data_IF_996846370601
#
_entry.id   IF_996846370601
#
_cell.length_a   1.000
_cell.length_b   1.000
_cell.length_c   1.000
_cell.angle_alpha   90.00
_cell.angle_beta   90.00
_cell.angle_gamma   90.00
#
_symmetry.space_group_name_H-M   'P 1'
#
loop_
_entity.id
_entity.type
_entity.pdbx_description
1 polymer ?
#
# COMPACT_ATOMS: atom_id res chain seq x y z
N UNK A 1 -5.99 15.57 -4.21
CA UNK A 1 -5.95 16.05 -2.58
C UNK A 1 -6.19 17.35 -2.27
N UNK A 2 -6.18 18.25 -3.22
CA UNK A 2 -6.78 19.73 -3.20
C UNK A 2 -8.29 19.97 -2.53
N UNK A 3 -9.31 19.04 -3.75
CA UNK A 3 -10.54 19.26 -3.33
C UNK A 3 -10.52 18.35 -1.67
N UNK A 4 -9.99 17.95 -1.41
CA UNK A 4 -10.40 16.98 0.02
C UNK A 4 -9.50 18.15 1.08
N UNK A 5 -8.49 18.62 1.10
CA UNK A 5 -7.89 20.01 1.58
C UNK A 5 -8.82 20.62 1.59
N UNK A 6 -9.89 21.36 0.78
CA UNK A 6 -10.40 22.55 0.65
C UNK A 6 -11.49 22.33 1.80
N UNK A 7 -12.28 20.87 1.65
CA UNK A 7 -13.19 20.45 2.40
C UNK A 7 -13.07 20.48 3.29
N UNK A 8 -12.09 20.14 4.08
CA UNK A 8 -11.08 20.13 5.00
C UNK A 8 -11.07 21.05 5.89
N UNK A 9 -10.39 21.96 5.46
CA UNK A 9 -10.24 23.53 6.00
C UNK A 9 -11.60 24.25 6.01
N UNK A 10 -12.46 24.22 5.02
CA UNK A 10 -14.12 24.71 5.57
C UNK A 10 -15.17 23.59 6.28
N UNK A 11 -14.59 22.83 7.21
CA UNK A 11 -15.18 22.11 7.53
C UNK A 11 -13.81 21.70 9.59
N UNK A 12 -14.49 21.26 10.54
CA UNK A 12 -14.08 21.02 11.29
C UNK A 12 -13.66 19.30 11.94
N UNK A 13 -13.84 18.69 9.64
CA UNK A 13 -13.49 17.40 9.74
C UNK A 13 -12.34 16.98 9.67
N UNK A 14 -11.44 15.39 10.01
CA UNK A 14 -10.55 14.62 9.73
C UNK A 14 -10.11 13.83 8.89
N UNK A 15 -9.38 13.84 7.88
CA UNK A 15 -9.47 12.29 7.56
C UNK A 15 -8.33 12.13 7.45
N UNK A 16 -8.84 10.53 8.28
CA UNK A 16 -7.75 9.57 8.89
C UNK A 16 -7.75 8.40 7.36
N UNK A 17 -6.17 8.10 7.50
CA UNK A 17 -6.13 7.32 6.46
C UNK A 17 -5.11 6.12 7.34
N UNK A 18 -5.99 4.91 7.54
CA UNK A 18 -5.19 3.60 8.39
C UNK A 18 -4.26 2.90 7.61
N UNK A 19 -3.31 2.22 8.21
CA UNK A 19 -2.21 2.06 7.90
C UNK A 19 -2.43 0.78 6.86
N UNK A 20 -3.94 0.18 6.96
CA UNK A 20 -4.27 -0.81 5.89
C UNK A 20 -3.28 -2.33 6.39
N UNK A 21 -3.11 -2.83 5.13
CA UNK A 21 -2.54 -4.06 5.36
C UNK A 21 -1.09 -3.77 5.37
N UNK A 22 -0.47 -2.64 5.52
CA UNK A 22 1.11 -2.53 5.97
C UNK A 22 1.14 -1.46 7.30
N UNK A 23 2.45 -1.43 7.20
CA UNK A 23 2.91 -0.23 8.87
C UNK A 23 3.71 0.50 8.19
N UNK A 24 4.48 1.36 9.17
CA UNK A 24 5.41 2.23 8.96
C UNK A 24 5.32 3.51 9.05
N UNK A 25 3.74 3.79 8.51
CA UNK A 25 3.50 5.26 8.08
C UNK A 25 3.69 6.71 9.19
N UNK A 26 4.14 6.36 10.48
CA UNK A 26 5.14 7.11 10.86
C UNK A 26 6.78 7.50 10.69
N UNK A 27 7.43 6.32 10.40
CA UNK A 27 8.92 6.11 9.69
C UNK A 27 8.73 6.75 8.03
N UNK A 28 7.64 6.44 7.28
CA UNK A 28 7.94 7.31 6.02
C UNK A 28 7.77 9.13 6.34
N UNK A 29 6.50 9.42 7.18
CA UNK A 29 6.47 10.62 7.36
C UNK A 29 7.67 11.17 7.89
N UNK A 30 8.61 10.78 8.67
CA UNK A 30 9.73 11.45 9.86
C UNK A 30 10.59 11.51 8.65
N UNK A 31 10.84 10.45 7.60
CA UNK A 31 11.94 10.67 7.05
C UNK A 31 12.07 11.40 5.72
N UNK A 32 10.69 12.34 5.32
CA UNK A 32 10.12 13.12 4.37
C UNK A 32 11.21 14.76 4.94
N UNK A 33 11.01 14.49 6.11
CA UNK A 33 11.82 15.71 6.96
C UNK A 33 13.18 15.81 6.61
N UNK A 34 13.98 14.02 6.39
CA UNK A 34 15.55 13.37 6.25
C UNK A 34 15.81 13.62 4.79
N UNK A 35 14.92 14.31 3.84
CA UNK A 35 15.73 13.95 2.09
C UNK A 35 15.23 12.43 1.43
N UNK A 36 13.80 12.54 2.16
CA UNK A 36 13.65 10.83 1.44
C UNK A 36 13.85 11.41 -0.60
N UNK A 37 14.37 11.08 -1.18
CA UNK A 37 15.04 10.56 -2.35
C UNK A 37 14.15 9.62 -3.16
N UNK A 38 13.68 8.29 -2.82
CA UNK A 38 13.20 7.49 -2.78
C UNK A 38 12.19 6.44 -2.40
N UNK A 39 11.21 6.28 -2.84
CA UNK A 39 10.15 5.56 -2.17
C UNK A 39 9.24 3.98 -3.55
N UNK A 40 9.70 2.95 -3.06
CA UNK A 40 9.36 1.57 -3.79
C UNK A 40 8.38 0.91 -3.15
N UNK A 41 7.59 0.26 -3.20
CA UNK A 41 6.14 -1.02 -2.83
C UNK A 41 6.68 -2.19 -3.97
N UNK A 42 6.79 -3.19 -3.34
CA UNK A 42 6.59 -4.19 -4.42
C UNK A 42 5.79 -5.10 -3.48
N UNK A 43 4.54 -5.38 -3.83
CA UNK A 43 3.54 -6.32 -3.71
C UNK A 43 3.69 -8.01 -4.50
N UNK A 44 3.94 -8.79 -4.11
CA UNK A 44 3.72 -10.20 -4.22
C UNK A 44 2.22 -11.24 -3.83
N UNK A 45 1.32 -11.10 -4.73
CA UNK A 45 0.23 -12.34 -4.55
C UNK A 45 0.19 -13.45 -5.10
N UNK A 46 -0.73 -14.18 -4.70
CA UNK A 46 -1.17 -14.92 -5.59
C UNK A 46 -1.97 -14.44 -6.84
N UNK A 47 -1.47 -15.78 -7.84
CA UNK A 47 -2.27 -15.04 -9.67
C UNK A 47 -3.85 -15.36 -9.15
N UNK A 48 -4.54 -15.62 -8.27
CA UNK A 48 -6.27 -15.59 -8.29
C UNK A 48 -6.49 -14.53 -7.64
N UNK A 49 -5.77 -13.44 -6.75
CA UNK A 49 -5.80 -12.27 -6.08
C UNK A 49 -5.55 -10.98 -6.84
N UNK A 50 -4.81 -11.53 -8.11
CA UNK A 50 -4.52 -10.56 -9.62
C UNK A 50 -5.63 -10.53 -10.47
N UNK A 51 -6.00 -11.84 -11.10
CA UNK A 51 -6.62 -12.38 -12.31
C UNK A 51 -8.41 -11.36 -12.14
N UNK A 52 -8.50 -10.88 -13.21
CA UNK A 52 -9.78 -10.04 -13.34
C UNK A 52 -9.29 -8.54 -13.14
N UNK A 53 -8.37 -8.22 -12.60
CA UNK A 53 -7.78 -6.85 -13.06
C UNK A 53 -7.48 -6.01 -14.41
N UNK A 54 -8.49 -4.84 -14.86
CA UNK A 54 -7.97 -3.94 -15.72
C UNK A 54 -6.97 -4.55 -16.59
N UNK A 55 -5.90 -3.93 -15.89
CA UNK A 55 -4.50 -4.17 -16.67
C UNK A 55 -3.85 -5.82 -17.42
N UNK A 56 -5.32 -6.91 -17.02
CA UNK A 56 -4.79 -7.90 -17.60
C UNK A 56 -5.52 -8.03 -18.65
N UNK A 57 -6.65 -7.03 -18.93
CA UNK A 57 -7.10 -7.36 -20.41
C UNK A 57 -8.30 -8.95 -20.77
N UNK A 58 -8.44 -9.21 -19.66
CA UNK A 58 -9.36 -10.62 -19.21
C UNK A 58 -8.13 -11.57 -19.24
N UNK A 59 -7.03 -11.26 -19.67
CA UNK A 59 -5.88 -12.59 -19.48
C UNK A 59 -5.59 -13.00 -17.80
N UNK A 60 -5.77 -14.37 -18.06
CA UNK A 60 -5.37 -14.94 -16.67
C UNK A 60 -4.00 -14.80 -16.70
N UNK A 61 -3.41 -15.06 -15.15
CA UNK A 61 -1.98 -15.23 -15.04
C UNK A 61 -1.89 -16.58 -14.71
N UNK A 62 -0.73 -16.92 -15.27
CA UNK A 62 -0.15 -18.74 -14.90
C UNK A 62 -0.04 -19.17 -13.51
N UNK A 63 -0.38 -20.49 -12.77
CA UNK A 63 -0.56 -20.66 -11.82
C UNK A 63 0.64 -21.77 -11.71
N UNK A 64 1.96 -21.74 -12.47
CA UNK A 64 3.04 -22.63 -12.39
C UNK A 64 4.33 -21.55 -12.48
N UNK A 65 4.37 -20.28 -12.78
CA UNK A 65 5.32 -19.33 -13.05
C UNK A 65 5.19 -18.13 -12.01
N UNK A 66 6.63 -17.53 -11.42
CA UNK A 66 6.31 -16.40 -10.74
C UNK A 66 6.90 -15.62 -11.67
N UNK A 67 5.89 -14.43 -12.31
CA UNK A 67 5.99 -13.20 -12.94
C UNK A 67 6.12 -11.84 -12.29
N UNK A 68 6.77 -10.48 -12.45
CA UNK A 68 6.49 -9.54 -12.83
C UNK A 68 5.59 -8.95 -13.93
N UNK A 69 4.41 -8.49 -12.74
CA UNK A 69 2.76 -8.17 -13.89
C UNK A 69 2.86 -6.96 -13.78
N UNK A 70 3.34 -5.72 -13.18
CA UNK A 70 3.19 -4.38 -13.60
C UNK A 70 4.33 -3.69 -12.54
N UNK A 71 4.69 -3.04 -13.42
CA UNK A 71 5.87 -1.68 -12.98
C UNK A 71 5.67 -0.22 -13.31
N UNK A 72 5.24 0.86 -12.83
CA UNK A 72 5.08 1.85 -12.64
C UNK A 72 5.00 2.83 -11.26
N UNK A 73 4.06 4.26 -11.68
CA UNK A 73 3.63 5.26 -10.23
C UNK A 73 2.49 4.26 -9.74
N UNK A 74 2.18 4.55 -8.72
CA UNK A 74 1.22 4.50 -7.84
C UNK A 74 0.13 5.02 -8.48
N UNK A 75 -0.09 6.08 -8.95
CA UNK A 75 -1.25 6.37 -10.53
C UNK A 75 -0.99 4.91 -11.58
N UNK A 76 -0.66 5.01 -11.96
CA UNK A 76 -0.79 3.45 -13.16
C UNK A 76 -1.37 2.33 -12.46
N UNK A 77 -0.96 1.93 -11.45
CA UNK A 77 -0.66 0.99 -10.72
C UNK A 77 -2.50 0.98 -9.82
N UNK A 78 -2.64 2.35 -9.68
CA UNK A 78 -4.44 2.00 -9.31
C UNK A 78 -5.12 2.43 -10.66
N UNK A 79 -4.85 2.71 -11.46
CA UNK A 79 -5.67 2.65 -12.84
C UNK A 79 -5.51 1.23 -12.86
N UNK A 80 -4.40 0.29 -12.89
CA UNK A 80 -4.65 -1.33 -13.85
C UNK A 80 -5.14 -2.18 -12.66
N UNK A 81 -5.03 -1.49 -11.30
CA UNK A 81 -5.08 -2.64 -10.55
C UNK A 81 -6.19 -2.37 -8.86
N UNK A 82 -6.98 -1.48 -9.37
CA UNK A 82 -7.90 -0.92 -8.04
C UNK A 82 -7.89 -1.67 -6.81
N UNK A 83 -8.38 -2.81 -7.39
CA UNK A 83 -8.77 -3.51 -6.05
C UNK A 83 -7.70 -3.83 -5.31
N UNK A 84 -6.48 -3.69 -5.97
CA UNK A 84 -5.12 -4.40 -4.88
C UNK A 84 -3.99 -3.70 -4.11
N UNK A 85 -3.75 -2.23 -4.73
CA UNK A 85 -2.73 -1.49 -4.77
C UNK A 85 -3.16 -0.30 -3.45
N UNK A 86 -4.28 -0.13 -3.30
CA UNK A 86 -4.64 0.86 -2.20
C UNK A 86 -3.77 0.87 -0.96
N UNK A 87 -2.62 -0.20 -0.36
CA UNK A 87 -1.54 0.15 0.33
C UNK A 87 -0.52 0.87 -0.54
N UNK A 88 -0.36 0.78 -1.73
CA UNK A 88 0.63 1.33 -2.27
C UNK A 88 -0.29 3.16 -2.62
N UNK A 89 -1.07 3.20 -2.49
CA UNK A 89 -1.48 4.82 -2.84
C UNK A 89 -1.73 5.45 -1.11
N UNK A 90 -1.94 4.50 -0.29
CA UNK A 90 -1.70 4.91 1.13
C UNK A 90 -0.16 5.68 1.32
N UNK A 91 0.81 4.44 1.28
CA UNK A 91 2.41 4.75 1.21
C UNK A 91 2.67 5.79 0.35
N UNK A 92 2.31 6.39 -0.81
CA UNK A 92 2.91 7.73 -1.90
C UNK A 92 2.19 8.52 -0.96
N UNK A 93 0.87 8.66 -0.53
CA UNK A 93 0.43 10.09 0.21
C UNK A 93 1.44 10.27 1.48
N UNK A 94 1.55 8.98 2.15
CA UNK A 94 2.93 9.62 3.09
C UNK A 94 4.20 9.51 2.89
N UNK A 95 4.47 9.58 1.21
CA UNK A 95 6.04 9.78 1.60
C UNK A 95 6.50 10.89 -0.15
N UNK A 96 6.64 10.00 -1.19
CA UNK A 96 6.63 11.28 -2.40
C UNK A 96 5.73 11.91 -3.00
N UNK A 97 4.62 11.17 -3.11
CA UNK A 97 3.23 11.19 -3.88
C UNK A 97 3.25 9.90 -4.88
N UNK A 98 1.63 10.12 -5.42
CA UNK A 98 1.05 9.17 -6.08
C UNK A 98 2.17 8.97 -7.65
N UNK A 99 2.55 10.22 -8.20
CA UNK A 99 3.38 10.24 -9.05
C UNK A 99 5.05 9.56 -9.11
N UNK A 100 5.63 10.19 -8.10
CA UNK A 100 7.21 9.47 -7.73
C UNK A 100 7.05 8.54 -7.26
N UNK A 101 6.19 7.63 -6.19
CA UNK A 101 6.34 6.33 -5.86
C UNK A 101 5.63 5.40 -6.52
N UNK A 102 6.78 4.66 -6.84
CA UNK A 102 7.08 3.58 -7.55
C UNK A 102 6.59 2.16 -6.58
N UNK A 103 5.81 1.62 -8.20
CA UNK A 103 4.87 0.01 -7.21
C UNK A 103 5.54 -1.02 -8.43
N UNK A 104 5.97 -2.15 -7.93
CA UNK A 104 5.92 -3.80 -8.50
C UNK A 104 5.04 -4.29 -8.07
N UNK A 105 4.02 -4.96 -8.72
CA UNK A 105 3.23 -6.22 -8.48
C UNK A 105 3.92 -7.61 -9.02
N UNK A 106 4.47 -8.54 -8.28
CA UNK A 106 4.17 -9.85 -8.76
C UNK A 106 3.32 -10.43 -8.51
N UNK A 107 3.24 -12.03 -9.53
CA UNK A 107 2.23 -12.63 -9.43
C UNK A 107 3.26 -14.35 -9.07
N UNK A 108 3.01 -15.00 -7.80
CA UNK A 108 3.85 -16.04 -7.28
C UNK A 108 2.43 -17.36 -7.12
N UNK A 109 2.34 -17.99 -7.82
CA UNK A 109 1.56 -19.37 -7.51
C UNK A 109 1.96 -19.88 -6.64
N UNK A 110 0.89 -20.13 -6.04
CA UNK A 110 0.98 -21.34 -4.04
C UNK A 110 1.23 -20.63 -3.23
N UNK A 111 1.28 -18.91 -3.46
CA UNK A 111 2.09 -18.35 -2.24
C UNK A 111 0.80 -17.83 -1.55
N UNK A 112 0.28 -18.61 -0.13
CA UNK A 112 -0.80 -18.07 0.71
C UNK A 112 -0.70 -16.76 1.53
N UNK A 113 0.23 -16.66 1.22
CA UNK A 113 0.42 -14.75 2.12
C UNK A 113 0.63 -13.48 1.08
N UNK A 114 -0.06 -12.42 1.71
CA UNK A 114 0.28 -11.11 0.39
C UNK A 114 1.32 -10.63 1.18
N UNK A 115 2.70 -10.21 0.09
CA UNK A 115 3.80 -9.72 0.71
C UNK A 115 4.47 -8.20 -0.19
N UNK A 116 4.35 -7.63 1.46
CA UNK A 116 4.81 -5.85 0.53
C UNK A 116 6.19 -6.07 1.07
N UNK A 117 6.56 -5.54 0.33
CA UNK A 117 8.03 -5.16 0.69
C UNK A 117 8.53 -3.68 -0.04
N UNK A 118 8.63 -2.74 1.40
CA UNK A 118 8.94 -1.71 0.74
C UNK A 118 10.53 -0.77 1.31
N UNK A 119 10.46 -0.24 0.48
CA UNK A 119 12.15 0.55 -0.08
C UNK A 119 11.86 1.68 0.41
N UNK A 120 12.52 2.47 0.78
CA UNK A 120 12.86 4.31 1.33
C UNK A 120 14.07 4.17 0.99
N UNK A 121 14.86 5.28 0.27
CA UNK A 121 16.13 5.71 0.05
C UNK A 121 16.07 7.04 0.06
N UNK A 122 17.41 7.72 0.96
CA UNK A 122 17.38 9.10 0.97
C UNK A 122 18.86 9.44 1.70
N UNK A 123 19.03 10.58 2.19
CA UNK A 123 20.50 11.23 2.78
C UNK A 123 20.74 10.33 4.07
N UNK A 124 19.34 10.06 4.34
CA UNK A 124 19.64 9.17 5.59
C UNK A 124 20.04 7.61 6.01
N UNK A 125 19.97 7.50 4.55
CA UNK A 125 20.52 5.82 4.27
C UNK A 125 19.27 5.05 3.34
N UNK A 126 19.03 4.01 3.47
CA UNK A 126 18.10 3.00 3.42
C UNK A 126 17.46 2.60 4.52
N UNK A 127 16.31 2.42 4.29
CA UNK A 127 15.01 1.49 4.89
C UNK A 127 14.04 0.42 4.09
N UNK A 128 14.01 -0.58 4.67
CA UNK A 128 13.42 -1.88 4.15
C UNK A 128 12.24 -2.38 5.43
N UNK A 129 10.56 -2.32 4.78
CA UNK A 129 10.21 -2.75 5.79
C UNK A 129 9.61 -4.00 4.91
N UNK A 130 9.19 -5.30 5.26
CA UNK A 130 8.48 -6.25 4.63
C UNK A 130 7.67 -6.72 5.84
N UNK A 131 6.09 -6.84 5.27
CA UNK A 131 4.97 -7.17 5.72
C UNK A 131 4.31 -8.28 5.02
N UNK A 132 4.08 -9.44 5.43
CA UNK A 132 4.14 -10.75 4.76
C UNK A 132 2.91 -11.51 5.68
N UNK A 133 1.43 -11.27 5.37
CA UNK A 133 0.11 -11.61 6.15
C UNK A 133 -0.78 -12.63 5.14
N UNK A 134 -1.49 -12.73 6.00
CA UNK A 134 -2.47 -14.10 5.42
C UNK A 134 -3.24 -12.83 4.73
N UNK A 135 -4.16 -13.31 3.38
CA UNK A 135 -5.00 -12.49 2.98
C UNK A 135 -6.36 -13.06 4.18
N UNK A 136 -7.57 -11.95 3.85
CA UNK A 136 -8.55 -12.83 4.62
C UNK A 136 -9.36 -14.13 3.80
N UNK A 137 -10.02 -14.51 5.05
CA UNK A 137 -10.54 -15.84 4.05
C UNK A 137 -11.62 -15.51 3.62
N UNK A 138 -12.24 -14.51 3.26
CA UNK A 138 -13.63 -13.60 3.35
C UNK A 138 -13.36 -13.05 1.78
N UNK A 139 -11.79 -12.77 1.71
CA UNK A 139 -11.75 -11.58 0.70
C UNK A 139 -10.40 -12.10 0.51
N UNK A 140 -9.80 -12.70 -0.30
CA UNK A 140 -8.52 -12.96 -0.93
C UNK A 140 -7.63 -11.71 -1.42
N UNK A 141 -8.16 -10.75 -2.12
CA UNK A 141 -7.77 -9.23 -2.22
C UNK A 141 -7.32 -8.56 -0.94
N UNK A 142 -8.04 -8.57 0.06
CA UNK A 142 -7.90 -7.54 1.04
C UNK A 142 -6.81 -8.73 2.09
N UNK A 143 -6.43 -7.88 3.58
CA UNK A 143 -6.24 -8.76 4.25
C UNK A 143 -6.83 -8.00 5.62
N UNK A 144 -7.13 -9.68 6.69
CA UNK A 144 -7.69 -9.21 7.82
C UNK A 144 -6.92 -8.10 8.62
N UNK A 145 -5.27 -7.22 8.20
CA UNK A 145 -4.59 -6.27 9.12
C UNK A 145 -5.68 -5.22 8.96
N UNK A 146 -5.79 -4.94 7.07
CA UNK A 146 -6.49 -3.74 7.30
C UNK A 146 -7.42 -3.30 8.05
N UNK A 147 -8.65 -4.47 8.82
CA UNK A 147 -9.60 -4.17 9.18
C UNK A 147 -9.32 -3.89 10.26
N UNK A 148 -7.99 -4.60 11.37
CA UNK A 148 -7.76 -4.25 12.30
C UNK A 148 -6.57 -2.64 12.81
N UNK A 149 -6.56 -2.26 11.31
CA UNK A 149 -5.45 -0.82 11.16
C UNK A 149 -6.48 0.10 11.58
N UNK A 150 -7.87 -0.37 11.25
CA UNK A 150 -9.05 0.65 11.53
C UNK A 150 -9.92 0.73 13.12
N UNK A 151 -9.31 -0.26 13.41
CA UNK A 151 -9.54 -0.85 15.08
C UNK A 151 -8.32 0.42 15.96
N UNK A 152 -7.61 -0.26 15.45
CA UNK A 152 -6.36 0.67 16.19
C UNK A 152 -6.22 1.90 16.18
N UNK A 153 -6.22 2.91 14.98
CA UNK A 153 -6.73 3.87 14.75
C UNK A 153 -7.72 4.20 15.83
N UNK A 154 -9.40 3.72 16.21
CA UNK A 154 -10.16 4.14 16.78
C UNK A 154 -10.09 3.90 18.06
N UNK A 155 -9.09 2.90 19.07
CA UNK A 155 -8.49 2.88 19.75
C UNK A 155 -7.62 4.16 20.00
N UNK A 156 -6.68 4.24 19.37
CA UNK A 156 -5.67 5.25 19.71
C UNK A 156 -6.48 6.80 19.87
N UNK A 157 -7.33 6.90 18.85
CA UNK A 157 -8.31 8.39 19.28
C UNK A 157 -8.86 8.15 20.64
N UNK A 158 -8.96 7.33 21.57
CA UNK A 158 -9.48 7.48 22.68
C UNK A 158 -8.32 6.77 24.14
N UNK A 159 -6.98 6.78 23.39
CA UNK A 159 -5.73 6.48 24.61
C UNK A 159 -5.36 7.96 24.99
N UNK A 160 -5.40 7.54 26.13
CA UNK A 160 -3.81 9.18 26.97
C UNK A 160 -2.61 8.77 25.97
N UNK A 161 -1.95 7.66 25.74
CA UNK A 161 -1.20 7.35 25.27
C UNK A 161 -1.33 6.66 23.85
N UNK A 162 -0.30 7.70 23.04
CA UNK A 162 -0.65 7.45 21.76
C UNK A 162 0.81 6.63 20.87
N UNK A 163 0.64 5.87 20.16
CA UNK A 163 1.54 5.14 19.04
C UNK A 163 1.03 5.30 18.10
#
# INVERSE_FOLDING_TARGET
MERINQAGSESEAKLYVASGAIGGFDLMRAVRFGGLGDAEIHTTKNPHSLNGAPYLDGKELPEHQEQLVFKGSSREAIAGFPKNVNVAVSMALATLGVDETRVKISSCPGLEINIHDIRLNGDFGTIEIKVAVKPSEKNAKSSTLAAWSVLALLEKMSQTIML
#
